data_IF_805666144502
#
_entry.id   IF_805666144502
#
_cell.length_a   1.000
_cell.length_b   1.000
_cell.length_c   1.000
_cell.angle_alpha   90.00
_cell.angle_beta   90.00
_cell.angle_gamma   90.00
#
_symmetry.space_group_name_H-M   'P 1'
#
loop_
_entity.id
_entity.type
_entity.pdbx_description
1 polymer ?
#
# COMPACT_ATOMS: atom_id res chain seq x y z
N UNK A 1 -9.30 4.56 -29.28
CA UNK A 1 -9.51 4.05 -27.69
C UNK A 1 -8.67 4.64 -26.63
N UNK A 2 -8.30 5.13 -26.19
CA UNK A 2 -7.45 5.36 -25.00
C UNK A 2 -7.90 4.85 -23.73
N UNK A 3 -6.64 4.21 -23.50
CA UNK A 3 -7.04 2.87 -22.09
C UNK A 3 -5.91 3.48 -21.47
N UNK A 4 -7.03 3.61 -20.17
CA UNK A 4 -6.61 4.49 -18.76
C UNK A 4 -5.85 3.63 -17.49
N UNK A 5 -4.81 3.40 -17.08
CA UNK A 5 -4.76 2.57 -15.40
C UNK A 5 -5.11 3.66 -14.80
N UNK A 6 -5.84 3.17 -13.69
CA UNK A 6 -5.99 3.82 -12.60
C UNK A 6 -6.18 3.31 -10.83
N UNK A 7 -6.09 3.96 -10.29
CA UNK A 7 -5.86 3.13 -8.76
C UNK A 7 -7.49 3.52 -8.42
N UNK A 8 -8.01 2.83 -7.97
CA UNK A 8 -9.79 3.27 -6.72
C UNK A 8 -9.04 2.78 -5.72
N UNK A 9 -9.59 3.80 -4.91
CA UNK A 9 -9.21 3.64 -3.31
C UNK A 9 -11.01 3.12 -2.72
N UNK A 10 -11.10 2.06 -1.77
CA UNK A 10 -12.15 1.42 -0.82
C UNK A 10 -11.56 1.69 0.31
N UNK A 11 -12.82 1.18 1.41
CA UNK A 11 -12.75 1.32 2.43
C UNK A 11 -11.72 0.14 2.71
N UNK A 12 -11.31 -1.04 1.72
CA UNK A 12 -10.56 -1.89 2.14
C UNK A 12 -9.29 -2.05 1.93
N UNK A 13 -9.09 -1.17 1.03
CA UNK A 13 -7.58 -1.10 0.29
C UNK A 13 -7.46 -0.29 -1.27
N UNK A 14 -6.56 -0.22 -1.79
CA UNK A 14 -6.23 0.54 -3.18
C UNK A 14 -6.42 -0.81 -4.08
N UNK A 15 -7.66 -1.15 -4.84
CA UNK A 15 -7.89 -1.60 -5.82
C UNK A 15 -7.55 -1.22 -7.52
N UNK A 16 -5.95 -1.67 -8.21
CA UNK A 16 -5.75 -1.08 -9.27
C UNK A 16 -7.09 -1.57 -10.30
N UNK A 17 -7.47 -0.38 -11.58
CA UNK A 17 -8.11 -1.02 -12.60
C UNK A 17 -7.74 -0.30 -14.20
N UNK A 18 -8.66 -0.91 -14.78
CA UNK A 18 -7.85 -0.43 -16.25
C UNK A 18 -9.68 -0.10 -17.01
N UNK A 19 -9.61 1.22 -17.22
CA UNK A 19 -10.86 1.44 -18.07
C UNK A 19 -10.31 1.88 -19.92
N UNK A 20 -11.28 1.04 -20.47
CA UNK A 20 -11.32 1.61 -21.97
C UNK A 20 -11.94 2.83 -21.95
N UNK A 21 -11.35 3.91 -22.33
CA UNK A 21 -12.10 5.33 -23.23
C UNK A 21 -12.50 5.73 -24.43
N UNK A 22 -13.81 5.60 -25.08
CA UNK A 22 -13.92 5.25 -26.74
C UNK A 22 -14.07 7.13 -26.88
N UNK A 23 -13.49 7.72 -27.32
CA UNK A 23 -13.48 9.28 -27.39
C UNK A 23 -14.53 9.70 -28.31
N UNK A 24 -14.97 8.58 -29.40
CA UNK A 24 -15.99 9.68 -30.62
C UNK A 24 -17.66 9.08 -29.69
N UNK A 25 -17.58 8.15 -29.04
CA UNK A 25 -19.14 8.43 -28.08
C UNK A 25 -18.84 8.83 -26.81
N UNK A 26 -17.80 8.83 -26.00
CA UNK A 26 -17.45 9.29 -25.03
C UNK A 26 -18.15 8.35 -23.68
N UNK A 27 -18.07 7.03 -24.58
CA UNK A 27 -18.17 6.05 -23.08
C UNK A 27 -16.94 5.12 -22.63
N UNK A 28 -17.07 5.16 -21.13
CA UNK A 28 -16.10 4.29 -20.39
C UNK A 28 -16.47 3.01 -19.96
N UNK A 29 -15.38 1.99 -20.43
CA UNK A 29 -16.02 0.63 -20.14
C UNK A 29 -14.90 0.03 -19.47
N UNK A 30 -15.00 0.01 -18.43
CA UNK A 30 -14.20 -0.77 -16.93
C UNK A 30 -13.81 -2.48 -17.92
N UNK A 31 -12.73 -3.11 -18.09
CA UNK A 31 -11.88 -3.40 -18.67
C UNK A 31 -10.96 -5.20 -17.22
N UNK A 32 -10.51 -3.88 -16.63
CA UNK A 32 -10.33 -4.86 -15.60
C UNK A 32 -10.13 -4.76 -14.08
N UNK A 33 -10.59 -4.68 -12.79
CA UNK A 33 -10.26 -4.45 -11.68
C UNK A 33 -9.49 -5.20 -10.84
N UNK A 34 -8.59 -5.14 -10.32
CA UNK A 34 -7.89 -6.11 -9.45
C UNK A 34 -8.96 -6.21 -7.75
N UNK A 35 -9.17 -7.68 -7.50
CA UNK A 35 -9.66 -8.40 -6.72
C UNK A 35 -8.59 -8.60 -5.43
N UNK A 36 -7.26 -8.25 -5.08
CA UNK A 36 -6.59 -9.17 -4.42
C UNK A 36 -6.43 -8.27 -2.90
N UNK A 37 -7.48 -9.26 -1.91
CA UNK A 37 -7.42 -8.48 -0.61
C UNK A 37 -6.35 -8.46 0.25
N UNK A 38 -5.52 -9.61 0.01
CA UNK A 38 -4.27 -9.97 0.94
C UNK A 38 -3.12 -9.81 0.42
N UNK A 39 -3.17 -9.39 -0.79
CA UNK A 39 -1.67 -8.82 -1.46
C UNK A 39 -1.83 -7.02 -2.24
N UNK A 40 -0.63 -6.40 -2.32
CA UNK A 40 -1.20 -5.21 -3.16
C UNK A 40 -0.70 -5.72 -4.69
N UNK A 41 -1.47 -4.86 -5.35
CA UNK A 41 -1.22 -5.43 -6.95
C UNK A 41 -0.79 -3.94 -7.40
N UNK A 42 0.12 -3.47 -8.23
CA UNK A 42 0.57 -2.21 -9.13
C UNK A 42 0.83 -2.62 -10.92
N UNK A 43 -0.26 -1.99 -11.31
CA UNK A 43 -0.23 -1.92 -12.87
C UNK A 43 1.15 -1.39 -13.07
N UNK A 44 1.83 -1.70 -13.82
CA UNK A 44 3.14 -1.31 -14.32
C UNK A 44 2.45 -0.81 -15.68
N UNK A 45 2.64 -1.55 -16.84
CA UNK A 45 2.12 -1.03 -18.16
C UNK A 45 1.00 -2.28 -18.82
N UNK A 46 0.74 -1.61 -20.18
CA UNK A 46 -0.02 -2.50 -20.50
C UNK A 46 0.91 -2.92 -22.02
N UNK A 47 1.28 -4.33 -22.33
CA UNK A 47 2.45 -4.53 -23.10
C UNK A 47 1.56 -5.16 -24.29
N UNK A 48 0.50 -5.84 -24.49
CA UNK A 48 -0.36 -5.84 -25.40
C UNK A 48 -1.58 -5.77 -25.26
N UNK A 49 -2.33 -4.71 -25.59
CA UNK A 49 -3.98 -4.28 -25.64
C UNK A 49 -4.53 -4.93 -26.42
N UNK A 50 -4.31 -5.74 -27.53
CA UNK A 50 -4.97 -6.84 -28.31
C UNK A 50 -5.16 -8.21 -28.08
N UNK A 51 -4.18 -8.45 -27.18
CA UNK A 51 -4.00 -9.72 -26.16
C UNK A 51 -4.36 -9.58 -24.86
N UNK A 52 -4.46 -8.65 -24.24
CA UNK A 52 -5.03 -8.73 -23.38
C UNK A 52 -3.75 -8.43 -22.09
N UNK A 53 -2.44 -8.16 -22.47
CA UNK A 53 -1.24 -8.33 -21.63
C UNK A 53 -1.01 -7.00 -20.56
N UNK A 54 -0.92 -7.36 -19.71
CA UNK A 54 -0.70 -6.36 -19.05
C UNK A 54 0.31 -6.47 -17.91
N UNK A 55 1.53 -6.09 -18.01
CA UNK A 55 2.64 -6.08 -16.57
C UNK A 55 2.69 -5.48 -15.60
N UNK A 56 2.50 -6.45 -14.38
CA UNK A 56 1.84 -6.21 -13.25
C UNK A 56 3.09 -6.92 -11.85
N UNK A 57 2.88 -6.00 -10.99
CA UNK A 57 3.83 -6.18 -10.09
C UNK A 57 2.72 -6.39 -8.41
N UNK A 58 3.33 -7.58 -8.02
CA UNK A 58 2.53 -8.13 -6.83
C UNK A 58 3.36 -8.77 -5.73
N UNK A 59 3.03 -7.84 -4.83
CA UNK A 59 3.32 -7.80 -3.41
C UNK A 59 2.66 -7.85 -2.39
N UNK A 60 3.26 -8.23 -0.93
CA UNK A 60 2.43 -7.92 0.48
C UNK A 60 3.28 -7.96 1.34
N UNK A 61 2.87 -7.80 2.40
CA UNK A 61 3.75 -7.31 4.17
C UNK A 61 5.11 -8.45 4.36
N UNK A 62 4.70 -9.80 3.78
CA UNK A 62 5.41 -10.62 3.80
C UNK A 62 6.46 -11.51 2.61
N UNK A 63 5.29 -10.80 1.79
CA UNK A 63 5.99 -11.41 0.06
C UNK A 63 6.82 -9.99 -0.88
N UNK A 64 7.96 -10.53 -1.30
CA UNK A 64 8.83 -9.71 -1.58
C UNK A 64 7.74 -9.62 -3.00
N UNK A 65 8.19 -7.79 -3.85
CA UNK A 65 7.75 -7.41 -5.02
C UNK A 65 8.02 -8.64 -6.28
N UNK A 66 7.33 -9.13 -6.54
CA UNK A 66 7.76 -10.13 -8.20
C UNK A 66 6.66 -9.46 -9.40
N UNK A 67 6.74 -9.67 -10.56
CA UNK A 67 6.67 -9.26 -11.55
C UNK A 67 5.77 -10.19 -12.19
N UNK A 68 4.61 -10.31 -12.89
CA UNK A 68 4.07 -11.21 -13.89
C UNK A 68 3.41 -10.25 -14.75
N UNK A 69 3.13 -11.22 -16.15
CA UNK A 69 2.17 -10.90 -17.37
C UNK A 69 0.29 -11.49 -16.30
N UNK A 70 -0.21 -10.31 -16.70
CA UNK A 70 -1.52 -10.75 -16.35
C UNK A 70 -1.93 -10.50 -17.52
N UNK A 71 -2.97 -12.04 -18.14
CA UNK A 71 -3.42 -11.56 -19.41
C UNK A 71 -5.36 -11.32 -18.81
N UNK A 72 -5.41 -10.23 -18.94
CA UNK A 72 -6.95 -9.44 -18.80
C UNK A 72 -8.29 -9.88 -19.57
N UNK A 73 -8.42 -10.55 -20.46
CA UNK A 73 -9.17 -11.60 -21.31
C UNK A 73 -8.83 -13.08 -21.29
N UNK A 74 -8.38 -13.28 -20.86
CA UNK A 74 -8.26 -14.77 -20.39
C UNK A 74 -8.09 -14.92 -19.16
N UNK A 75 -9.47 -14.41 -18.92
CA UNK A 75 -9.70 -14.78 -17.34
C UNK A 75 -8.55 -14.66 -15.91
N UNK A 76 -8.19 -13.55 -16.77
CA UNK A 76 -6.75 -12.62 -15.42
C UNK A 76 -6.12 -13.97 -14.93
N UNK A 77 -5.56 -14.52 -16.17
CA UNK A 77 -4.37 -15.59 -15.73
C UNK A 77 -3.12 -14.93 -15.17
N UNK A 78 -2.15 -14.96 -15.04
CA UNK A 78 -1.25 -14.62 -14.01
C UNK A 78 0.06 -15.71 -14.48
N UNK A 79 0.58 -15.13 -15.39
CA UNK A 79 2.25 -15.51 -15.82
C UNK A 79 3.97 -15.27 -14.92
N UNK A 80 4.12 -15.72 -13.95
CA UNK A 80 5.38 -15.26 -13.45
C UNK A 80 6.49 -15.02 -14.40
N UNK A 81 7.33 -13.81 -13.84
CA UNK A 81 8.34 -13.08 -15.15
C UNK A 81 9.38 -13.50 -13.95
N UNK A 82 9.12 -13.05 -12.83
CA UNK A 82 10.80 -13.01 -11.96
C UNK A 82 9.67 -14.12 -10.48
N UNK A 83 10.96 -14.27 -9.63
CA UNK A 83 11.25 -15.20 -8.47
C UNK A 83 11.98 -14.73 -7.31
N UNK A 84 11.99 -13.36 -6.94
CA UNK A 84 12.84 -12.79 -5.82
C UNK A 84 12.50 -13.33 -4.99
N UNK A 85 13.06 -13.49 -4.13
CA UNK A 85 13.32 -13.58 -2.00
C UNK A 85 12.93 -12.20 -1.55
N UNK A 86 12.57 -12.60 -0.56
CA UNK A 86 12.62 -11.55 0.74
C UNK A 86 14.13 -11.22 1.06
N UNK A 87 15.20 -10.52 0.73
CA UNK A 87 16.11 -9.98 1.01
C UNK A 87 16.39 -9.91 3.13
N UNK A 88 15.11 -9.69 3.27
CA UNK A 88 15.08 -9.07 4.96
C UNK A 88 14.52 -9.88 5.43
N UNK A 89 15.08 -10.55 6.08
CA UNK A 89 15.11 -12.23 7.11
C UNK A 89 14.86 -11.93 8.14
N UNK A 90 15.71 -10.81 8.92
CA UNK A 90 15.81 -10.32 10.37
C UNK A 90 14.20 -9.53 10.62
N UNK A 91 13.57 -9.61 9.32
CA UNK A 91 12.01 -8.33 9.72
C UNK A 91 11.03 -8.96 9.11
N UNK A 92 10.90 -10.12 8.59
CA UNK A 92 10.34 -11.17 7.74
C UNK A 92 8.72 -11.88 8.59
N UNK A 93 8.05 -11.75 9.17
CA UNK A 93 6.91 -11.90 9.81
C UNK A 93 6.98 -10.98 11.49
N UNK A 94 7.49 -9.73 11.27
CA UNK A 94 6.98 -8.87 11.82
C UNK A 94 5.65 -8.46 11.77
N UNK A 95 5.09 -8.06 12.92
CA UNK A 95 3.71 -8.07 12.93
C UNK A 95 3.13 -6.39 11.98
N UNK A 96 2.45 -6.41 10.85
CA UNK A 96 2.49 -4.59 10.60
C UNK A 96 1.02 -4.39 10.48
N UNK A 97 0.44 -3.38 10.89
CA UNK A 97 -0.76 -3.10 10.21
C UNK A 97 -1.25 -1.29 9.98
N UNK A 98 -1.76 -1.35 9.50
CA UNK A 98 -1.95 0.42 9.46
C UNK A 98 -3.18 0.52 10.35
N UNK A 99 -2.84 1.68 11.63
CA UNK A 99 -3.63 1.87 12.20
C UNK A 99 -4.11 3.50 11.83
N UNK A 100 -5.58 3.69 12.43
CA UNK A 100 -6.07 4.97 12.37
C UNK A 100 -6.35 5.66 13.76
N UNK A 101 -6.09 6.69 13.85
CA UNK A 101 -6.67 7.57 15.04
C UNK A 101 -6.65 9.25 15.00
N UNK A 102 -7.39 9.56 15.74
CA UNK A 102 -8.35 11.08 15.55
C UNK A 102 -7.57 11.90 15.77
N UNK A 103 -7.35 12.95 15.31
CA UNK A 103 -6.32 14.41 16.58
C UNK A 103 -7.52 15.48 17.24
N UNK A 104 -7.17 16.17 17.98
CA UNK A 104 -8.48 16.62 18.77
C UNK A 104 -9.47 17.67 18.16
N UNK A 105 -9.15 18.15 16.54
CA UNK A 105 -9.42 18.93 16.31
C UNK A 105 -10.61 18.00 15.20
N UNK A 106 -10.49 16.69 15.22
CA UNK A 106 -11.18 15.66 14.60
C UNK A 106 -10.67 15.42 13.53
N UNK A 107 -9.68 15.97 13.24
CA UNK A 107 -8.66 15.42 11.69
C UNK A 107 -8.46 13.50 12.05
N UNK A 108 -8.69 12.82 11.11
CA UNK A 108 -8.12 11.62 10.86
C UNK A 108 -6.80 11.31 10.14
N UNK A 109 -6.18 10.88 11.10
CA UNK A 109 -4.77 10.14 10.52
C UNK A 109 -4.40 8.53 10.38
N UNK A 110 -3.23 8.46 10.19
CA UNK A 110 -3.25 7.44 10.06
C UNK A 110 -1.60 7.20 10.31
N UNK A 111 -0.80 5.42 10.63
CA UNK A 111 -0.04 5.62 10.83
C UNK A 111 0.63 3.94 10.61
N UNK A 112 1.56 3.47 10.02
CA UNK A 112 1.97 2.19 10.30
C UNK A 112 2.97 1.25 11.43
N UNK A 113 1.84 0.69 12.01
CA UNK A 113 2.43 0.22 13.18
C UNK A 113 3.20 -1.47 13.22
N UNK A 114 4.30 -1.50 13.67
CA UNK A 114 5.34 -2.87 13.74
C UNK A 114 5.74 -3.26 14.89
N UNK A 115 5.15 -4.08 15.27
CA UNK A 115 5.32 -5.20 16.28
C UNK A 115 6.05 -6.35 16.67
N UNK A 116 7.06 -6.74 17.09
CA UNK A 116 7.64 -8.17 17.53
C UNK A 116 6.86 -8.97 17.29
N UNK A 117 7.83 -10.10 16.22
CA UNK A 117 7.56 -11.09 15.96
C UNK A 117 7.01 -11.93 17.34
N UNK A 118 5.97 -12.56 17.46
CA UNK A 118 5.27 -13.34 18.49
C UNK A 118 4.61 -12.48 19.84
N UNK A 119 4.38 -11.06 19.77
CA UNK A 119 3.75 -10.47 20.48
C UNK A 119 2.05 -10.63 20.45
N UNK A 120 2.09 -10.53 21.74
CA UNK A 120 0.64 -10.90 21.76
C UNK A 120 -0.01 -9.86 22.24
N UNK A 121 -1.09 -9.59 21.46
CA UNK A 121 -1.95 -8.20 21.71
C UNK A 121 -2.68 -8.31 22.88
N UNK A 122 -3.66 -9.61 23.19
CA UNK A 122 -4.15 -10.03 24.34
C UNK A 122 -3.75 -9.71 25.59
N UNK A 123 -1.83 -10.27 25.98
CA UNK A 123 -1.80 -10.05 27.07
C UNK A 123 -1.36 -8.45 27.28
N UNK A 124 -2.05 -7.80 26.51
CA UNK A 124 -1.53 -6.14 27.14
C UNK A 124 -0.13 -5.89 27.65
N UNK A 125 1.03 -6.69 27.34
CA UNK A 125 1.89 -6.15 27.61
C UNK A 125 2.23 -4.86 27.06
N UNK A 126 3.18 -3.92 28.07
CA UNK A 126 3.47 -2.88 27.30
C UNK A 126 5.22 -2.84 26.56
N UNK A 127 5.15 -2.69 25.35
CA UNK A 127 6.59 -2.27 25.00
C UNK A 127 6.73 -1.16 24.90
N UNK A 128 8.19 -0.56 24.54
CA UNK A 128 8.91 1.01 24.40
C UNK A 128 8.26 1.22 23.08
N UNK A 129 7.97 2.32 23.05
CA UNK A 129 7.84 2.88 21.40
C UNK A 129 8.34 3.71 20.92
N UNK A 130 8.85 3.44 19.16
CA UNK A 130 9.61 4.71 18.86
C UNK A 130 8.67 4.91 17.82
N UNK A 131 8.55 6.37 17.89
CA UNK A 131 7.33 6.98 17.03
C UNK A 131 8.68 7.76 15.47
N UNK A 132 8.10 7.69 14.36
CA UNK A 132 8.80 8.07 13.13
C UNK A 132 7.31 8.80 12.65
N UNK A 133 7.23 10.48 12.95
CA UNK A 133 6.91 11.41 11.99
C UNK A 133 7.48 12.46 11.26
N UNK A 134 7.03 12.55 10.48
CA UNK A 134 7.29 13.62 9.22
C UNK A 134 5.79 14.74 9.06
N UNK A 135 5.88 16.08 9.16
CA UNK A 135 5.16 16.91 9.11
C UNK A 135 4.68 16.99 7.11
N UNK A 136 3.33 16.86 7.55
CA UNK A 136 2.84 17.68 5.90
C UNK A 136 2.18 18.27 5.39
N UNK A 137 2.30 19.75 4.79
CA UNK A 137 1.39 20.78 4.75
C UNK A 137 0.43 20.09 3.98
N UNK A 138 -1.20 20.85 4.64
CA UNK A 138 -2.14 20.79 3.40
C UNK A 138 -3.02 21.80 3.76
N UNK A 139 -3.69 22.38 3.01
CA UNK A 139 -4.69 23.64 2.60
C UNK A 139 -5.66 23.15 3.22
N UNK A 140 -6.52 22.31 3.46
CA UNK A 140 -7.69 21.64 4.28
C UNK A 140 -7.45 20.38 4.72
N UNK A 141 -8.55 20.52 5.57
CA UNK A 141 -8.36 19.17 6.35
C UNK A 141 -9.21 17.68 5.87
N UNK A 142 -9.81 18.10 4.40
CA UNK A 142 -10.32 16.88 3.87
C UNK A 142 -8.72 16.30 3.10
N UNK A 143 -8.32 17.20 2.96
CA UNK A 143 -6.82 16.65 2.03
C UNK A 143 -5.85 16.34 3.13
N UNK A 144 -5.56 16.58 3.94
CA UNK A 144 -4.88 16.12 5.59
C UNK A 144 -5.24 14.76 5.58
N UNK A 145 -6.64 14.20 5.82
CA UNK A 145 -7.15 13.09 6.37
C UNK A 145 -7.02 11.97 5.29
N UNK A 146 -6.59 12.11 4.27
CA UNK A 146 -6.97 11.21 3.04
C UNK A 146 -5.45 10.19 3.51
N UNK A 147 -5.74 8.84 3.67
CA UNK A 147 -4.89 7.61 4.11
C UNK A 147 -4.48 6.74 2.81
N UNK A 148 -3.65 7.09 2.20
CA UNK A 148 -3.28 6.17 1.00
C UNK A 148 -2.48 4.96 1.26
N UNK A 149 -2.14 4.81 2.60
CA UNK A 149 -1.53 3.29 3.13
C UNK A 149 -2.29 2.36 3.15
N UNK A 150 -1.58 1.50 2.35
CA UNK A 150 -2.07 -0.23 2.07
C UNK A 150 -1.59 -1.22 3.00
N UNK A 151 -1.89 -1.67 4.31
CA UNK A 151 -0.93 -2.60 4.64
C UNK A 151 -0.86 -4.06 3.99
N UNK A 152 -0.84 -4.13 2.59
CA UNK A 152 -0.33 -5.48 1.99
C UNK A 152 0.93 -4.79 1.39
N UNK A 153 1.39 -3.48 1.05
CA UNK A 153 3.00 -2.98 0.68
C UNK A 153 3.64 -3.69 1.44
N UNK A 154 4.66 -4.23 0.94
CA UNK A 154 5.81 -4.58 1.08
C UNK A 154 6.71 -3.25 2.11
N UNK A 155 7.30 -3.73 3.05
CA UNK A 155 8.48 -2.21 3.57
C UNK A 155 9.91 -3.09 3.36
N UNK A 156 10.36 -2.00 2.61
CA UNK A 156 11.83 -1.84 2.18
C UNK A 156 12.52 -0.95 3.05
N UNK A 157 13.12 -1.86 4.57
CA UNK A 157 14.10 -0.88 4.89
C UNK A 157 15.27 -0.03 5.03
N UNK A 158 15.69 1.27 4.57
CA UNK A 158 16.79 1.77 3.76
C UNK A 158 18.05 1.15 5.17
N UNK A 159 19.03 1.74 5.18
CA UNK A 159 20.29 1.73 6.20
C UNK A 159 19.47 3.12 7.04
N UNK A 160 19.82 2.07 8.48
CA UNK A 160 19.40 3.23 9.22
C UNK A 160 18.14 3.13 9.52
N UNK A 161 17.51 1.93 8.82
CA UNK A 161 15.70 1.80 8.92
C UNK A 161 15.65 2.02 10.83
N UNK A 162 14.40 2.96 11.02
CA UNK A 162 14.15 2.46 12.61
C UNK A 162 13.38 1.34 12.78
N UNK A 163 12.90 0.81 11.91
CA UNK A 163 12.20 -0.59 11.73
C UNK A 163 12.82 -1.96 12.60
N UNK A 164 14.59 -1.77 12.04
CA UNK A 164 14.97 -2.62 13.10
C UNK A 164 14.70 -2.96 14.15
N UNK A 165 14.17 -1.73 15.30
CA UNK A 165 14.41 -1.92 16.18
C UNK A 165 13.01 -2.77 16.91
N UNK A 166 11.90 -2.98 15.83
CA UNK A 166 11.47 -4.17 16.09
C UNK A 166 12.04 -5.53 16.61
N UNK A 167 12.99 -5.81 16.50
CA UNK A 167 14.20 -7.02 16.26
C UNK A 167 14.79 -7.06 17.84
N UNK A 168 14.33 -5.70 18.81
CA UNK A 168 14.95 -5.63 19.75
C UNK A 168 14.00 -5.27 20.51
N UNK A 169 12.98 -5.48 20.52
CA UNK A 169 11.65 -5.52 21.45
C UNK A 169 10.86 -4.35 21.62
N UNK A 170 11.01 -3.30 20.36
CA UNK A 170 10.48 -2.08 20.28
C UNK A 170 9.03 -2.28 19.30
N UNK A 171 7.78 -1.57 19.66
CA UNK A 171 6.80 -1.26 18.80
C UNK A 171 7.49 -0.03 17.82
N UNK A 172 7.01 -0.04 16.80
CA UNK A 172 7.62 1.04 16.10
C UNK A 172 6.60 1.59 15.30
N UNK A 173 6.01 2.82 15.44
CA UNK A 173 4.98 3.63 14.82
C UNK A 173 5.59 4.61 13.92
N UNK A 174 5.56 3.98 11.91
CA UNK A 174 6.30 4.52 10.80
C UNK A 174 5.45 5.12 10.55
N UNK A 175 5.94 6.40 10.17
CA UNK A 175 4.79 7.34 8.82
C UNK A 175 3.85 7.39 9.63
N UNK A 176 3.96 7.76 10.78
CA UNK A 176 2.95 8.72 12.00
C UNK A 176 2.48 9.96 10.99
N UNK A 177 1.24 9.78 10.78
CA UNK A 177 0.71 11.40 10.14
C UNK A 177 0.96 12.43 10.77
N UNK A 178 1.30 13.59 10.55
CA UNK A 178 1.47 14.95 11.30
C UNK A 178 0.99 16.22 10.93
N UNK A 179 0.17 15.93 10.23
CA UNK A 179 -0.33 17.09 9.25
C UNK A 179 -0.64 18.38 10.00
N UNK A 180 0.11 20.05 9.00
CA UNK A 180 -0.33 21.03 9.66
C UNK A 180 -0.99 21.39 8.81
N UNK A 181 -1.93 22.26 8.67
CA UNK A 181 -3.45 22.44 8.48
C UNK A 181 -3.64 24.16 7.98
N UNK A 182 -3.61 24.49 7.43
CA UNK A 182 -3.47 26.11 7.03
C UNK A 182 -2.97 26.80 6.16
N UNK A 183 -3.27 27.71 5.78
CA UNK A 183 -2.36 28.74 4.11
C UNK A 183 -1.12 28.63 4.96
N UNK A 184 -0.19 28.50 4.06
CA UNK A 184 1.53 28.33 4.68
C UNK A 184 1.69 29.64 4.81
N UNK A 185 2.18 30.43 5.59
CA UNK A 185 2.91 32.00 5.90
C UNK A 185 4.11 32.09 4.78
#
# INVERSE_FOLDING_TARGET
NFVYPRIETEQEGQFPFIDEYDFNTLKKTRLYTSNMKDKKENLMSIEDFKKGDVLVMIQSKNEYPNYYFRNIKSKNKLTPITAFKNPFESIKNVHKEVIKYKRKDGVELSGTLYLPVGYDKTKKEKLPLLIWAYPAEYKDKNSAGQNDKNPNEFTFPSYGSFIYWVTKGYAVLDDAAFPIIGEGT
#
